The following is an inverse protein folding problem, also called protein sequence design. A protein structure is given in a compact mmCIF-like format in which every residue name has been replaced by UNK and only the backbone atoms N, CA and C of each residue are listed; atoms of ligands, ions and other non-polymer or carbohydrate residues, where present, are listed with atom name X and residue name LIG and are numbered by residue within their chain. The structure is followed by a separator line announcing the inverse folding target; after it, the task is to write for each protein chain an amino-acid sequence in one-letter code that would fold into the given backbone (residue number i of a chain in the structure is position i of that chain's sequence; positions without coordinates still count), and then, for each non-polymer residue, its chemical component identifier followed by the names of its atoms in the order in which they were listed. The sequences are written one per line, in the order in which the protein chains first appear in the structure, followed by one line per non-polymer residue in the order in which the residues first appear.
data_IF_146788369507
#
_entry.id   IF_146788369507
#
_cell.length_a   1.000
_cell.length_b   1.000
_cell.length_c   1.000
_cell.angle_alpha   90.00
_cell.angle_beta   90.00
_cell.angle_gamma   90.00
#
_symmetry.space_group_name_H-M   'P 1'
#
loop_
_entity.id
_entity.type
_entity.pdbx_description
1 polymer ?
#
# COMPACT_ATOMS: atom_id res chain seq x y z
N UNK A 1 7.09 -12.42 1.43
CA UNK A 1 5.76 -11.97 0.28
C UNK A 1 6.41 -10.65 0.64
N UNK A 2 6.24 -9.66 1.14
CA UNK A 2 6.46 -8.36 1.29
C UNK A 2 8.03 -7.77 0.22
N UNK A 3 9.41 -8.42 0.68
CA UNK A 3 10.09 -7.94 0.13
C UNK A 3 9.96 -8.21 -1.61
N UNK A 4 9.51 -9.06 -1.92
CA UNK A 4 9.48 -9.61 -3.22
C UNK A 4 8.48 -8.97 -4.05
N UNK A 5 7.43 -8.18 -3.37
CA UNK A 5 6.57 -7.01 -4.04
C UNK A 5 7.16 -6.22 -3.94
N UNK A 6 8.46 -5.50 -3.25
CA UNK A 6 8.74 -4.53 -3.44
C UNK A 6 10.06 -4.14 -4.46
N UNK A 7 10.53 -5.57 -4.67
CA UNK A 7 11.51 -5.31 -5.70
C UNK A 7 11.10 -5.51 -7.02
N UNK A 8 9.64 -6.27 -7.24
CA UNK A 8 9.28 -5.75 -8.46
C UNK A 8 8.41 -4.58 -8.75
N UNK A 9 8.39 -3.97 -7.71
CA UNK A 9 7.83 -2.26 -7.91
C UNK A 9 8.75 -1.61 -8.65
N UNK A 10 9.91 -1.83 -8.32
CA UNK A 10 11.21 -0.95 -8.77
C UNK A 10 11.18 -0.85 -10.09
N UNK A 11 11.43 0.24 -11.27
CA UNK A 11 12.55 1.35 -10.21
C UNK A 11 10.92 2.45 -10.33
N UNK A 12 9.80 2.08 -10.72
CA UNK A 12 8.85 2.89 -10.94
C UNK A 12 8.33 3.49 -9.44
N UNK A 13 8.40 2.54 -8.45
CA UNK A 13 7.71 2.68 -7.28
C UNK A 13 8.35 2.00 -5.60
N UNK A 14 8.77 2.94 -5.32
CA UNK A 14 9.54 2.84 -3.85
C UNK A 14 8.54 2.35 -2.93
N UNK A 15 8.77 1.40 -2.49
CA UNK A 15 8.27 0.37 -0.84
C UNK A 15 9.17 1.42 0.23
N UNK A 16 8.53 2.35 0.99
CA UNK A 16 9.24 3.16 2.16
C UNK A 16 8.60 2.13 3.40
N UNK A 17 8.02 1.47 3.61
CA UNK A 17 7.51 0.65 4.91
C UNK A 17 6.68 -0.22 4.32
N UNK A 18 6.31 -1.19 5.58
CA UNK A 18 5.71 -2.43 4.93
C UNK A 18 5.26 -3.12 6.83
N UNK A 19 3.59 -3.26 6.34
CA UNK A 19 3.02 -3.03 7.65
C UNK A 19 2.36 -4.74 7.55
N UNK A 20 2.05 -5.30 8.83
CA UNK A 20 1.99 -6.81 8.80
C UNK A 20 0.66 -6.83 9.50
N UNK A 21 0.11 -5.82 9.86
CA UNK A 21 -1.25 -6.54 10.89
C UNK A 21 -1.85 -5.04 10.80
N UNK A 22 -3.63 -5.17 10.89
CA UNK A 22 -3.95 -4.08 10.89
C UNK A 22 -3.96 -3.13 12.11
N UNK A 23 -4.05 -3.64 13.12
CA UNK A 23 -3.36 -2.70 14.48
C UNK A 23 -2.03 -2.22 14.27
N UNK A 24 -1.08 -2.31 13.61
CA UNK A 24 0.11 -2.16 13.06
C UNK A 24 -0.46 -0.86 11.82
N UNK A 25 -1.26 -0.92 11.28
CA UNK A 25 -2.10 -0.45 10.28
C UNK A 25 -2.39 1.18 11.06
N UNK A 26 -3.27 1.24 11.82
CA UNK A 26 -3.61 1.90 13.02
C UNK A 26 -3.01 2.88 13.29
N UNK A 27 -1.71 2.22 13.85
CA UNK A 27 -0.68 2.88 14.87
C UNK A 27 -0.08 3.79 13.83
N UNK A 28 0.59 2.87 12.85
CA UNK A 28 1.88 3.58 11.83
C UNK A 28 0.98 4.49 10.66
N UNK A 29 0.18 4.46 9.68
CA UNK A 29 -0.48 5.39 8.95
C UNK A 29 -0.24 6.79 9.27
N UNK A 30 -1.17 7.47 10.65
CA UNK A 30 -1.00 8.65 10.49
C UNK A 30 0.37 9.40 11.02
N UNK A 31 1.35 8.66 11.08
CA UNK A 31 2.56 9.39 11.13
C UNK A 31 3.18 9.28 9.81
N UNK A 32 3.43 7.50 8.91
CA UNK A 32 3.68 7.96 7.65
C UNK A 32 3.05 8.64 6.76
N UNK A 33 1.62 9.21 6.61
CA UNK A 33 0.82 10.06 6.08
C UNK A 33 1.35 11.13 6.29
N UNK A 34 1.87 11.60 7.91
CA UNK A 34 1.96 12.66 7.62
C UNK A 34 3.76 13.09 7.86
N UNK A 35 4.19 12.26 7.33
CA UNK A 35 5.80 12.57 6.83
C UNK A 35 6.69 12.70 8.20
N UNK A 36 6.41 11.61 9.04
CA UNK A 36 6.99 11.21 10.25
C UNK A 36 7.02 9.84 10.61
N UNK A 37 8.26 9.31 11.10
CA UNK A 37 8.80 8.19 11.47
C UNK A 37 7.84 7.14 12.06
N UNK A 38 7.92 5.75 11.35
CA UNK A 38 6.56 5.07 12.27
C UNK A 38 6.89 4.47 13.87
N UNK A 39 6.20 4.50 14.64
CA UNK A 39 6.53 4.52 15.74
C UNK A 39 5.81 2.60 16.13
N UNK A 40 7.01 2.19 14.97
CA UNK A 40 6.48 0.82 15.01
C UNK A 40 6.85 -0.04 16.41
N UNK A 41 6.14 -0.93 16.63
CA UNK A 41 6.35 -1.81 17.66
C UNK A 41 6.53 -3.27 17.36
N UNK A 42 6.84 -3.45 16.08
CA UNK A 42 7.32 -4.73 15.44
C UNK A 42 7.60 -4.23 14.19
N UNK A 43 9.11 -3.58 14.12
CA UNK A 43 9.90 -3.09 12.93
C UNK A 43 9.85 -4.34 11.96
N UNK A 44 9.98 -4.55 10.60
CA UNK A 44 10.97 -5.42 9.93
C UNK A 44 12.22 -4.37 8.57
N UNK A 45 12.40 -5.37 8.09
CA UNK A 45 13.68 -4.89 6.95
C UNK A 45 13.03 -4.58 5.48
N UNK A 46 11.60 -4.34 5.67
CA UNK A 46 11.32 -4.46 3.66
C UNK A 46 10.70 -3.09 3.70
N UNK A 47 11.31 -2.77 2.67
CA UNK A 47 11.26 -1.18 2.10
C UNK A 47 12.77 -0.39 2.66
N UNK A 48 12.28 0.78 2.02
CA UNK A 48 13.75 1.37 2.08
C UNK A 48 14.21 2.60 3.66
N UNK A 49 12.90 2.62 4.09
CA UNK A 49 12.65 3.27 5.69
C UNK A 49 13.21 5.06 5.20
N UNK A 50 13.15 5.28 4.19
CA UNK A 50 12.89 6.53 3.99
C UNK A 50 11.85 7.66 4.06
N UNK A 51 11.74 7.78 5.36
CA UNK A 51 10.81 8.93 5.74
C UNK A 51 10.88 10.19 5.44
N UNK A 52 11.81 10.70 4.70
CA UNK A 52 11.69 12.26 4.15
C UNK A 52 10.96 12.56 3.33
N UNK A 53 9.86 11.81 2.66
CA UNK A 53 9.06 11.92 1.70
C UNK A 53 7.87 11.16 2.52
N UNK A 54 6.55 11.70 2.67
CA UNK A 54 5.37 11.05 3.06
C UNK A 54 5.40 10.36 1.49
N UNK A 55 4.59 9.07 1.78
CA UNK A 55 3.96 8.15 1.00
C UNK A 55 2.44 9.12 0.47
N UNK A 56 2.76 8.73 -0.83
CA UNK A 56 1.73 8.86 -2.27
C UNK A 56 0.56 7.47 -2.33
N UNK A 57 1.00 6.71 -1.79
CA UNK A 57 0.56 4.91 -1.64
C UNK A 57 0.21 4.82 -0.64
N UNK A 58 -0.87 3.72 -0.09
CA UNK A 58 -1.01 2.67 0.46
C UNK A 58 -1.56 1.20 -0.22
N UNK A 59 -1.26 0.52 0.19
CA UNK A 59 -1.45 -0.66 -0.89
C UNK A 59 -1.24 -1.82 0.02
N UNK A 60 -2.96 -2.78 0.06
CA UNK A 60 -3.55 -3.72 0.93
C UNK A 60 -3.58 -4.67 -0.05
N UNK A 61 -2.70 -5.82 0.20
CA UNK A 61 -2.79 -6.99 -0.32
C UNK A 61 -4.01 -7.95 0.09
N UNK A 62 -3.92 -8.76 -0.89
CA UNK A 62 -5.89 -9.77 -1.18
C UNK A 62 -6.35 -10.48 -0.26
N UNK A 63 -5.92 -10.14 1.17
CA UNK A 63 -6.19 -10.79 2.20
C UNK A 63 -7.08 -9.72 3.27
N UNK A 64 -6.95 -8.59 3.25
CA UNK A 64 -7.74 -7.59 3.44
C UNK A 64 -9.01 -7.28 2.94
N UNK A 65 -10.56 -7.35 3.73
CA UNK A 65 -11.81 -6.96 3.22
C UNK A 65 -11.52 -5.48 3.07
N UNK A 66 -12.74 -5.49 2.01
CA UNK A 66 -13.06 -4.09 1.50
C UNK A 66 -13.16 -2.95 2.44
N UNK A 67 -14.17 -3.37 3.24
CA UNK A 67 -14.77 -3.01 4.93
C UNK A 67 -13.69 -2.29 5.48
N UNK A 68 -12.22 -2.88 5.73
CA UNK A 68 -10.92 -2.74 6.53
C UNK A 68 -10.35 -1.66 5.84
N UNK A 69 -10.33 -1.67 4.66
CA UNK A 69 -9.72 -0.41 3.79
C UNK A 69 -10.69 0.49 3.62
N UNK A 70 -11.60 0.36 3.42
CA UNK A 70 -12.64 1.81 3.89
C UNK A 70 -12.58 2.52 4.52
N UNK A 71 -12.43 1.81 6.31
CA UNK A 71 -12.53 2.56 7.51
C UNK A 71 -11.26 2.51 7.75
N UNK A 72 -10.21 2.35 7.33
CA UNK A 72 -8.62 2.74 7.54
C UNK A 72 -8.42 4.47 6.84
N UNK A 73 -8.95 4.34 5.32
CA UNK A 73 -9.15 5.26 4.64
C UNK A 73 -10.01 6.56 5.18
N UNK A 74 -11.42 6.20 5.75
CA UNK A 74 -11.81 7.21 6.69
C UNK A 74 -11.32 7.90 7.56
N UNK A 75 -10.78 6.70 8.35
CA UNK A 75 -10.14 7.46 9.76
C UNK A 75 -8.71 8.49 9.46
N UNK A 76 -8.15 8.22 8.57
CA UNK A 76 -6.65 8.82 8.10
C UNK A 76 -6.87 9.93 6.69
N UNK A 77 -8.44 9.86 6.49
CA UNK A 77 -8.37 11.13 5.05
C UNK A 77 -7.89 12.54 5.79
N UNK A 78 -7.26 13.09 5.06
CA UNK A 78 -6.76 14.52 5.43
C UNK A 78 -5.84 14.56 6.02
N UNK A 79 -5.42 13.43 6.42
CA UNK A 79 -4.25 13.27 7.42
C UNK A 79 -2.38 13.85 6.58
N UNK A 80 -2.96 13.18 4.90
CA UNK A 80 -1.67 13.17 4.02
C UNK A 80 -1.85 14.86 3.69
N UNK A 81 -0.58 15.74 2.92
CA UNK A 81 -1.04 16.91 2.88
C UNK A 81 -0.96 16.93 1.30
N UNK A 82 -1.10 15.63 0.76
CA UNK A 82 -0.81 15.66 -0.68
C UNK A 82 -1.98 14.62 -0.69
N UNK A 83 -2.62 14.18 -2.15
CA UNK A 83 -3.30 13.29 -2.20
C UNK A 83 -2.61 11.90 -2.15
N UNK A 84 -3.73 10.99 -1.15
CA UNK A 84 -2.85 9.29 -1.27
C UNK A 84 -3.89 8.45 -1.85
N UNK A 85 -3.31 8.10 -2.85
CA UNK A 85 -3.78 6.51 -3.60
C UNK A 85 -4.35 5.19 -2.52
N UNK A 86 -5.28 4.65 -2.30
CA UNK A 86 -5.57 3.63 -1.84
C UNK A 86 -5.85 2.41 -1.90
N UNK A 87 -5.01 1.72 -2.66
CA UNK A 87 -5.17 0.70 -3.36
C UNK A 87 -5.40 -0.70 -2.34
N UNK A 88 -6.28 -1.43 -2.66
CA UNK A 88 -6.88 -2.85 -2.30
C UNK A 88 -6.29 -3.92 -3.55
N UNK A 89 -6.34 -4.75 -3.08
CA UNK A 89 -6.71 -6.30 -3.92
C UNK A 89 -8.33 -6.78 -3.96
N UNK A 90 -8.80 -7.29 -5.08
CA UNK A 90 -9.72 -7.73 -5.31
C UNK A 90 -9.75 -9.11 -4.65
N UNK A 91 -10.63 -9.26 -3.65
CA UNK A 91 -11.18 -10.70 -2.94
C UNK A 91 -10.81 -11.73 -3.69
N UNK A 92 -11.94 -11.70 -4.76
CA UNK A 92 -12.37 -12.49 -5.78
C UNK A 92 -11.04 -13.08 -6.51
N UNK A 93 -10.00 -12.72 -6.20
CA UNK A 93 -8.65 -12.96 -7.14
C UNK A 93 -7.51 -13.42 -6.25
N UNK A 94 -8.54 -13.79 -4.91
CA UNK A 94 -7.51 -14.76 -4.03
C UNK A 94 -7.33 -16.17 -4.41
N UNK A 95 -5.78 -16.40 -4.71
CA UNK A 95 -5.43 -17.57 -5.29
C UNK A 95 -6.32 -18.91 -4.36
N UNK A 96 -6.62 -20.26 -5.07
CA UNK A 96 -6.69 -21.17 -4.44
C UNK A 96 -5.83 -22.32 -3.92
N UNK A 97 -5.16 -22.72 -2.60
CA UNK A 97 -4.22 -23.11 -2.16
C UNK A 97 -3.30 -22.44 -2.02
N UNK A 98 -3.00 -20.57 -2.02
CA UNK A 98 -2.11 -20.14 -1.43
C UNK A 98 -1.22 -19.58 -2.83
N UNK A 99 -0.41 -18.71 -2.70
CA UNK A 99 0.47 -17.52 -3.71
C UNK A 99 1.38 -18.55 -4.53
N UNK A 100 1.14 -19.00 -5.81
CA UNK A 100 2.50 -19.43 -6.53
C UNK A 100 3.35 -18.55 -6.73
N UNK A 101 4.71 -19.05 -7.07
CA UNK A 101 5.85 -18.60 -7.09
C UNK A 101 5.84 -17.02 -7.91
N UNK A 102 5.01 -16.79 -9.37
CA UNK A 102 4.78 -15.93 -10.22
C UNK A 102 3.68 -14.92 -9.35
N UNK A 103 3.21 -15.08 -8.30
CA UNK A 103 2.28 -14.26 -7.68
C UNK A 103 2.77 -12.86 -7.08
N UNK A 104 3.89 -12.67 -6.46
CA UNK A 104 4.29 -11.31 -6.40
C UNK A 104 4.27 -10.95 -7.90
N UNK A 105 4.72 -10.98 -9.15
CA UNK A 105 4.93 -10.50 -10.02
C UNK A 105 3.81 -10.08 -10.60
N UNK A 106 2.70 -11.19 -10.66
CA UNK A 106 1.58 -11.17 -11.15
C UNK A 106 0.87 -9.36 -10.19
N UNK A 107 0.42 -9.42 -8.99
CA UNK A 107 0.44 -8.57 -7.70
C UNK A 107 0.75 -7.11 -8.15
N UNK A 108 2.48 -6.85 -8.66
CA UNK A 108 2.94 -6.04 -8.98
C UNK A 108 2.40 -5.42 -10.25
N UNK A 109 2.30 -6.14 -11.39
CA UNK A 109 1.98 -5.77 -13.07
C UNK A 109 0.57 -5.04 -12.50
N UNK A 110 -0.37 -5.75 -12.15
CA UNK A 110 -1.65 -4.82 -11.87
C UNK A 110 -1.23 -4.03 -10.70
N UNK A 111 -0.92 -3.91 -9.82
CA UNK A 111 -0.57 -2.51 -9.36
C UNK A 111 0.09 -1.46 -9.90
N UNK A 112 1.14 -1.67 -10.62
CA UNK A 112 1.74 -0.66 -11.81
C UNK A 112 0.85 -0.14 -12.52
N UNK A 113 -0.08 -1.18 -13.65
CA UNK A 113 -1.28 -0.55 -14.29
C UNK A 113 -2.40 0.32 -13.72
N UNK A 114 -3.05 0.21 -12.68
CA UNK A 114 -3.52 0.75 -11.53
C UNK A 114 -3.02 2.52 -11.41
N UNK A 115 -2.04 2.19 -10.56
CA UNK A 115 -0.95 3.10 -10.18
C UNK A 115 -0.76 4.18 -11.35
N UNK A 116 -0.33 3.79 -12.46
CA UNK A 116 -0.04 4.46 -13.50
C UNK A 116 -1.31 5.27 -14.28
N UNK A 117 -2.38 4.95 -14.33
CA UNK A 117 -3.76 5.19 -14.64
C UNK A 117 -4.04 6.35 -14.04
N UNK A 118 -3.90 6.23 -12.52
CA UNK A 118 -4.05 7.14 -11.42
C UNK A 118 -3.10 8.23 -11.63
N UNK A 119 -1.16 8.07 -11.62
CA UNK A 119 -1.09 9.02 -11.82
C UNK A 119 -0.94 9.98 -13.14
N UNK A 120 -1.53 9.18 -14.23
CA UNK A 120 -1.70 9.62 -15.71
C UNK A 120 -2.74 10.22 -15.71
N UNK A 121 -3.83 10.40 -14.66
CA UNK A 121 -5.06 11.00 -14.70
C UNK A 121 -4.93 12.58 -13.68
N UNK A 122 -3.15 12.48 -13.38
CA UNK A 122 -2.61 13.75 -12.42
C UNK A 122 -2.59 13.36 -10.82
N UNK A 123 -2.84 12.49 -10.66
CA UNK A 123 -2.84 11.69 -9.02
C UNK A 123 -3.44 12.66 -8.08
N UNK A 124 -4.84 12.76 -8.42
CA UNK A 124 -5.67 13.92 -7.29
C UNK A 124 -6.84 13.30 -6.61
N UNK A 125 -7.22 12.28 -7.06
CA UNK A 125 -8.32 11.08 -6.62
C UNK A 125 -7.57 10.74 -5.28
N UNK A 126 -8.41 10.84 -4.33
CA UNK A 126 -8.46 9.99 -2.84
C UNK A 126 -9.07 8.87 -2.81
N UNK A 127 -9.59 7.96 -4.34
CA UNK A 127 -10.40 6.58 -4.26
C UNK A 127 -9.48 6.12 -3.79
N UNK A 128 -10.78 4.57 -3.30
CA UNK A 128 -9.75 3.21 -3.16
C UNK A 128 -10.20 2.50 -4.69
N UNK A 129 -8.61 2.58 -5.39
CA UNK A 129 -8.34 1.81 -6.09
C UNK A 129 -8.46 0.29 -6.11
N UNK A 130 -8.35 -0.60 -7.02
CA UNK A 130 -9.13 -2.13 -7.24
C UNK A 130 -7.75 -2.51 -8.20
N UNK A 131 -7.07 -3.65 -7.74
CA UNK A 131 -6.20 -4.02 -8.53
C UNK A 131 -6.46 -5.79 -8.44
#
# INVERSE_FOLDING_TARGET
MGKSVSQHLLPEYEVIHFIQSYEAAEAELPHLLAGRDPQSRSPNDVGTHDYSRPPRVVFFGRGYEPQQVEELKKKFTGVAKEPVAWVRGNPADVPTGGPGPDYAQKVTADLKKVLNKWRDAGAKDEEILVY
#
